data_IF_306914461791
#
_entry.id   IF_306914461791
#
_cell.length_a   1.000
_cell.length_b   1.000
_cell.length_c   1.000
_cell.angle_alpha   90.00
_cell.angle_beta   90.00
_cell.angle_gamma   90.00
#
_symmetry.space_group_name_H-M   'P 1'
#
loop_
_entity.id
_entity.type
_entity.pdbx_description
1 polymer ?
#
# COMPACT_ATOMS: atom_id res chain seq x y z
N UNK A 1 16.77 -10.93 -12.20
CA UNK A 1 17.23 -9.13 -11.78
C UNK A 1 17.04 -9.16 -10.41
N UNK A 2 15.91 -9.07 -9.83
CA UNK A 2 15.56 -9.02 -8.78
C UNK A 2 16.36 -9.60 -7.37
N UNK A 3 16.43 -10.61 -7.53
CA UNK A 3 17.22 -11.61 -6.40
C UNK A 3 19.27 -10.71 -6.51
N UNK A 4 19.94 -10.49 -7.57
CA UNK A 4 20.53 -10.14 -7.41
C UNK A 4 20.72 -8.18 -6.93
N UNK A 5 19.61 -7.42 -7.65
CA UNK A 5 20.12 -6.38 -6.67
C UNK A 5 19.49 -6.27 -5.29
N UNK A 6 18.93 -7.26 -4.37
CA UNK A 6 18.35 -7.62 -3.60
C UNK A 6 19.68 -7.58 -2.40
N UNK A 7 20.50 -9.01 -3.21
CA UNK A 7 21.71 -9.53 -2.48
C UNK A 7 22.61 -8.49 -2.67
N UNK A 8 22.87 -7.88 -3.77
CA UNK A 8 24.32 -6.43 -4.00
C UNK A 8 23.29 -5.11 -2.55
N UNK A 9 22.42 -5.17 -2.43
CA UNK A 9 21.91 -4.12 -1.29
C UNK A 9 21.95 -4.86 0.39
N UNK A 10 22.15 -5.76 0.20
CA UNK A 10 22.97 -6.29 1.50
C UNK A 10 23.95 -6.47 2.05
N UNK A 11 24.90 -6.59 0.66
CA UNK A 11 26.44 -6.67 1.05
C UNK A 11 26.89 -4.94 1.18
N UNK A 12 26.18 -4.31 0.65
CA UNK A 12 26.36 -3.00 0.45
C UNK A 12 26.00 -2.28 2.09
N UNK A 13 25.46 -2.74 2.66
CA UNK A 13 24.56 -2.34 3.74
C UNK A 13 25.93 -2.95 4.90
N UNK A 14 25.69 -3.81 4.72
CA UNK A 14 26.83 -4.66 5.95
C UNK A 14 28.41 -4.20 5.37
N UNK A 15 28.78 -3.99 4.58
CA UNK A 15 30.12 -3.44 4.24
C UNK A 15 30.25 -1.56 5.10
N UNK A 16 29.03 -0.77 4.66
CA UNK A 16 28.83 0.29 5.57
C UNK A 16 28.95 0.23 7.12
N UNK A 17 28.08 -1.26 7.25
CA UNK A 17 28.56 -1.20 8.65
C UNK A 17 29.29 -1.61 9.00
N UNK A 18 29.91 -2.65 8.80
CA UNK A 18 31.58 -2.64 9.08
C UNK A 18 32.34 -1.65 9.05
N UNK A 19 32.37 -0.97 8.11
CA UNK A 19 33.20 0.47 7.62
C UNK A 19 32.83 1.22 9.16
N UNK A 20 31.90 1.66 9.17
CA UNK A 20 31.83 2.46 10.68
C UNK A 20 31.91 1.70 11.88
N UNK A 21 32.16 0.79 11.76
CA UNK A 21 32.29 -0.55 13.34
C UNK A 21 30.99 -0.41 14.19
N UNK A 22 30.02 -1.06 13.13
CA UNK A 22 28.66 -0.66 14.22
C UNK A 22 28.52 -3.01 14.59
N UNK A 23 28.60 -3.08 15.51
CA UNK A 23 28.14 -4.28 16.11
C UNK A 23 26.68 -4.42 15.69
N UNK A 24 26.40 -5.47 14.80
CA UNK A 24 25.65 -6.00 14.64
C UNK A 24 25.05 -7.59 15.42
N UNK A 25 24.35 -7.73 15.94
CA UNK A 25 23.66 -8.70 17.09
C UNK A 25 22.73 -9.29 16.04
N UNK A 26 22.86 -10.57 15.54
CA UNK A 26 22.13 -11.40 14.66
C UNK A 26 21.19 -12.32 15.87
N UNK A 27 20.36 -12.46 15.37
CA UNK A 27 19.09 -13.82 16.56
C UNK A 27 19.17 -13.26 17.24
N UNK A 28 18.97 -11.94 17.99
CA UNK A 28 18.90 -11.28 19.48
C UNK A 28 17.49 -10.82 19.49
N UNK A 29 16.77 -11.13 19.67
CA UNK A 29 15.01 -10.76 20.39
C UNK A 29 15.24 -9.90 21.23
N UNK A 30 14.52 -8.56 21.26
CA UNK A 30 14.45 -7.20 22.02
C UNK A 30 12.79 -7.70 22.24
N UNK A 31 13.10 -7.85 23.93
CA UNK A 31 11.36 -8.23 24.23
C UNK A 31 10.77 -6.86 25.22
N UNK A 32 11.93 -5.78 25.19
CA UNK A 32 11.56 -4.54 26.33
C UNK A 32 12.20 -3.58 25.85
N UNK A 33 12.18 -2.58 25.91
CA UNK A 33 12.83 -1.10 25.93
C UNK A 33 12.56 -0.98 28.05
N UNK A 34 13.97 -0.28 28.26
CA UNK A 34 14.41 -0.25 29.41
C UNK A 34 14.17 1.33 29.60
N UNK A 35 13.43 2.05 30.71
CA UNK A 35 13.61 3.09 31.03
C UNK A 35 13.70 3.52 32.77
N UNK A 36 14.66 4.21 32.88
CA UNK A 36 14.84 4.78 34.60
C UNK A 36 14.14 6.35 34.80
N UNK A 37 13.37 6.29 35.84
CA UNK A 37 12.87 7.66 36.29
C UNK A 37 14.26 8.45 36.80
N UNK A 38 13.90 9.88 35.84
CA UNK A 38 14.81 10.87 36.24
C UNK A 38 13.83 12.21 35.93
N UNK A 39 14.17 13.03 37.12
CA UNK A 39 13.43 13.83 37.26
C UNK A 39 11.74 13.51 37.27
N UNK A 40 11.03 12.81 37.35
CA UNK A 40 9.87 12.90 37.41
C UNK A 40 9.20 12.30 35.79
N UNK A 41 10.18 11.80 34.83
CA UNK A 41 10.02 11.43 33.58
C UNK A 41 11.07 9.99 33.06
N UNK A 42 9.92 9.36 32.30
CA UNK A 42 10.77 7.66 31.72
C UNK A 42 11.71 8.66 30.80
N UNK A 43 12.79 7.94 31.43
CA UNK A 43 14.30 8.13 30.46
C UNK A 43 14.41 6.68 29.76
N UNK A 44 15.17 6.63 28.40
CA UNK A 44 15.34 5.20 28.23
C UNK A 44 16.79 5.05 28.59
N UNK A 45 17.26 4.03 29.22
CA UNK A 45 18.51 3.24 29.61
C UNK A 45 19.01 2.15 29.20
N UNK A 46 17.84 1.31 27.80
CA UNK A 46 18.90 0.12 27.33
C UNK A 46 17.67 -0.61 27.11
N UNK A 47 17.59 -1.73 26.34
CA UNK A 47 16.88 -2.89 26.24
C UNK A 47 17.52 -3.97 26.57
N UNK A 48 16.20 -4.88 27.21
CA UNK A 48 16.39 -6.33 27.40
C UNK A 48 15.62 -7.21 26.30
N UNK A 49 16.80 -8.46 26.04
CA UNK A 49 16.53 -9.40 24.99
C UNK A 49 15.69 -10.44 25.46
N UNK A 50 15.23 -11.44 24.85
CA UNK A 50 14.81 -12.69 25.14
C UNK A 50 15.53 -13.41 26.03
N UNK A 51 16.55 -13.24 25.74
CA UNK A 51 17.65 -14.40 26.99
C UNK A 51 17.84 -13.41 28.31
N UNK A 52 17.21 -12.54 28.54
CA UNK A 52 17.52 -11.99 29.36
C UNK A 52 18.53 -10.86 29.85
N UNK A 53 19.52 -11.20 28.58
CA UNK A 53 20.53 -10.03 28.68
C UNK A 53 20.01 -8.67 28.52
N UNK A 54 20.63 -7.62 29.37
CA UNK A 54 20.21 -5.72 29.24
C UNK A 54 21.45 -5.64 28.45
N UNK A 55 21.26 -4.78 27.16
CA UNK A 55 21.62 -3.81 27.06
C UNK A 55 21.89 -2.17 27.06
N UNK A 56 23.04 -1.67 27.70
CA UNK A 56 22.55 -0.44 28.06
C UNK A 56 23.26 0.37 26.60
N UNK A 57 22.22 1.48 26.49
CA UNK A 57 22.59 2.75 25.51
C UNK A 57 22.05 3.82 26.27
N UNK A 58 22.01 5.02 25.51
CA UNK A 58 21.98 6.12 25.48
C UNK A 58 20.58 6.37 24.98
N UNK A 59 20.90 6.05 23.49
CA UNK A 59 19.39 6.62 22.80
C UNK A 59 19.17 5.27 21.79
N UNK A 60 17.29 5.06 21.68
CA UNK A 60 17.31 4.13 20.67
C UNK A 60 16.52 4.33 19.22
N UNK A 61 16.73 3.68 18.32
CA UNK A 61 15.80 3.74 17.12
C UNK A 61 15.03 2.67 16.66
N UNK A 62 14.21 2.48 16.79
CA UNK A 62 13.06 1.70 16.70
C UNK A 62 12.48 0.97 15.54
N UNK A 63 13.55 0.25 14.71
CA UNK A 63 12.88 0.20 12.90
C UNK A 63 12.05 -1.76 13.22
N UNK A 64 11.04 -1.97 13.97
CA UNK A 64 10.90 -3.37 13.62
C UNK A 64 9.94 -3.26 12.75
N UNK A 65 9.85 -2.13 11.98
CA UNK A 65 9.02 -2.86 10.74
C UNK A 65 6.91 -2.25 11.53
N UNK A 66 6.17 -2.49 10.75
CA UNK A 66 4.89 -2.64 10.87
C UNK A 66 4.33 -4.37 11.28
N UNK A 67 3.12 -4.29 10.75
CA UNK A 67 2.14 -5.19 11.07
C UNK A 67 2.02 -6.32 9.70
N UNK A 68 2.77 -5.66 8.71
CA UNK A 68 2.76 -6.68 7.34
C UNK A 68 3.86 -7.68 7.42
N UNK A 69 3.48 -9.00 6.53
CA UNK A 69 4.26 -9.78 5.97
C UNK A 69 5.28 -10.14 7.79
N UNK A 70 4.27 -10.97 8.75
CA UNK A 70 4.43 -10.97 9.96
C UNK A 70 6.07 -12.20 10.20
N UNK A 71 6.16 -12.92 8.93
CA UNK A 71 6.79 -13.63 8.31
C UNK A 71 8.57 -13.51 8.43
N UNK A 72 8.45 -12.36 8.37
CA UNK A 72 9.75 -11.20 8.13
C UNK A 72 10.28 -10.50 9.39
N UNK A 73 9.40 -10.88 10.29
CA UNK A 73 9.43 -10.10 11.61
C UNK A 73 8.83 -9.08 11.94
N UNK A 74 8.24 -8.53 11.04
CA UNK A 74 7.12 -7.16 11.29
C UNK A 74 5.93 -7.86 11.70
N UNK A 75 6.21 -8.22 13.00
CA UNK A 75 5.00 -8.25 13.85
C UNK A 75 4.45 -7.24 14.92
N UNK A 76 4.63 -5.94 14.84
CA UNK A 76 4.14 -5.12 15.43
C UNK A 76 4.91 -3.92 17.16
N UNK A 77 5.71 -4.98 17.21
CA UNK A 77 6.71 -4.84 18.33
C UNK A 77 7.15 -3.83 18.58
N UNK A 78 6.84 -2.46 17.54
CA UNK A 78 6.99 -1.38 17.99
C UNK A 78 6.48 -0.54 18.23
N UNK A 79 4.78 -1.08 17.82
CA UNK A 79 3.79 -0.34 18.35
C UNK A 79 3.49 -0.88 20.36
N UNK A 80 4.33 -1.77 20.42
CA UNK A 80 3.83 -2.18 21.92
C UNK A 80 5.05 -1.58 22.57
N UNK A 81 6.28 -1.58 22.41
CA UNK A 81 7.21 -0.71 22.92
C UNK A 81 7.45 0.77 22.91
N UNK A 82 6.22 0.97 22.21
CA UNK A 82 6.24 2.61 22.28
C UNK A 82 4.86 2.53 23.25
N UNK A 83 3.70 1.37 23.43
CA UNK A 83 2.47 1.87 24.28
C UNK A 83 3.44 1.17 25.50
N UNK A 84 3.91 0.76 26.10
CA UNK A 84 4.75 0.35 26.97
C UNK A 84 5.53 1.43 28.22
N UNK A 85 6.46 2.24 27.13
CA UNK A 85 7.01 3.27 27.08
C UNK A 85 6.08 4.67 27.60
N UNK A 86 4.81 4.40 27.31
CA UNK A 86 4.15 5.75 27.70
C UNK A 86 3.42 6.24 26.36
N UNK A 87 3.98 5.90 25.32
CA UNK A 87 2.97 6.80 23.95
C UNK A 87 2.04 5.97 23.89
N UNK A 88 0.89 6.90 23.17
CA UNK A 88 -0.59 6.48 22.69
C UNK A 88 -0.46 6.39 21.29
N UNK A 89 -0.68 5.03 21.19
CA UNK A 89 -0.75 4.50 19.56
C UNK A 89 -2.18 4.65 19.14
N UNK A 90 -2.25 5.17 18.27
CA UNK A 90 -3.36 5.38 17.45
C UNK A 90 -4.16 4.21 16.88
N UNK A 91 -5.45 4.17 16.43
CA UNK A 91 -5.83 2.71 16.06
C UNK A 91 -4.89 2.51 14.50
N UNK A 92 -4.32 1.34 14.07
CA UNK A 92 -3.69 0.70 13.01
C UNK A 92 -4.97 0.57 12.19
N UNK A 93 -4.97 1.30 11.34
CA UNK A 93 -5.67 1.25 9.65
C UNK A 93 -4.81 0.18 8.69
N UNK A 94 -5.37 -0.68 7.68
CA UNK A 94 -4.57 -1.09 6.36
C UNK A 94 -4.82 0.19 5.67
N UNK A 95 -3.28 0.16 5.14
CA UNK A 95 -2.80 1.22 3.59
C UNK A 95 -1.90 0.30 2.73
N UNK A 96 -2.32 0.97 1.61
CA UNK A 96 -1.66 0.91 0.64
C UNK A 96 -1.78 -1.03 0.58
N UNK A 97 -3.24 -1.17 0.19
CA UNK A 97 -3.58 -2.56 -0.05
C UNK A 97 -5.02 -2.74 -1.40
N UNK A 98 -4.81 -3.86 -1.46
CA UNK A 98 -5.77 -4.20 -2.94
C UNK A 98 -7.25 -3.58 -2.01
N UNK A 99 -8.27 -3.69 -2.89
CA UNK A 99 -9.28 -3.17 -2.80
C UNK A 99 -10.64 -4.57 -3.33
N UNK A 100 -11.46 -5.04 -2.32
CA UNK A 100 -12.31 -5.97 -2.60
C UNK A 100 -12.96 -5.11 -3.31
N UNK A 101 -14.12 -5.52 -4.41
CA UNK A 101 -15.16 -5.30 -5.47
C UNK A 101 -16.27 -5.91 -5.22
N UNK A 102 -17.27 -5.77 -5.11
CA UNK A 102 -18.33 -6.14 -4.88
C UNK A 102 -19.14 -7.00 -6.69
N UNK A 103 -18.98 -6.09 -7.56
CA UNK A 103 -19.26 -6.28 -8.75
C UNK A 103 -18.71 -7.95 -9.18
N UNK A 104 -19.37 -8.89 -9.56
CA UNK A 104 -18.61 -9.84 -9.79
C UNK A 104 -17.48 -9.62 -11.53
N UNK A 105 -17.95 -8.97 -12.00
CA UNK A 105 -17.35 -8.92 -13.07
C UNK A 105 -16.38 -8.55 -13.29
N UNK A 106 -15.48 -7.71 -12.57
CA UNK A 106 -14.00 -7.61 -12.00
C UNK A 106 -13.44 -8.87 -11.91
N UNK A 107 -13.74 -10.05 -11.30
CA UNK A 107 -13.20 -11.09 -11.38
C UNK A 107 -12.91 -11.79 -12.54
N UNK A 108 -13.90 -11.42 -13.54
CA UNK A 108 -13.97 -11.86 -14.73
C UNK A 108 -12.92 -11.23 -15.78
N UNK A 109 -12.39 -10.36 -15.37
CA UNK A 109 -11.08 -9.08 -15.83
C UNK A 109 -9.47 -9.26 -14.98
N UNK A 110 -9.56 -10.63 -14.44
CA UNK A 110 -8.33 -10.55 -13.15
C UNK A 110 -7.07 -11.15 -14.35
N UNK A 111 -6.15 -10.40 -13.50
CA UNK A 111 -4.72 -10.02 -14.79
C UNK A 111 -5.01 -8.97 -15.64
N UNK A 112 -6.01 -8.70 -16.10
CA UNK A 112 -6.35 -7.44 -16.74
C UNK A 112 -5.61 -6.13 -16.21
N UNK A 113 -4.24 -5.58 -16.59
CA UNK A 113 -3.53 -4.47 -16.49
C UNK A 113 -4.01 -3.24 -17.42
N UNK A 114 -4.23 -2.27 -16.76
CA UNK A 114 -4.67 -1.14 -17.28
C UNK A 114 -3.89 0.21 -17.02
N UNK A 115 -3.77 0.66 -18.17
CA UNK A 115 -2.59 1.87 -18.23
C UNK A 115 -3.39 3.37 -18.79
N UNK A 116 -2.73 4.26 -18.16
CA UNK A 116 -3.39 5.67 -18.74
C UNK A 116 -4.80 5.45 -18.19
N UNK A 117 -5.57 5.40 -17.20
CA UNK A 117 -6.62 5.26 -16.81
C UNK A 117 -6.86 6.91 -15.43
N UNK A 118 -7.97 7.09 -15.16
CA UNK A 118 -7.87 7.86 -14.00
C UNK A 118 -9.17 7.22 -13.53
N UNK A 119 -8.79 7.03 -12.00
CA UNK A 119 -9.90 6.70 -10.99
C UNK A 119 -10.31 7.91 -9.87
N UNK A 120 -11.79 7.87 -10.19
CA UNK A 120 -12.36 8.68 -9.04
C UNK A 120 -13.10 8.10 -7.61
N UNK A 121 -12.96 8.15 -6.86
CA UNK A 121 -13.46 7.32 -5.48
C UNK A 121 -14.33 8.28 -4.77
N UNK A 122 -16.12 7.75 -4.62
CA UNK A 122 -16.51 9.06 -4.44
C UNK A 122 -17.51 8.05 -3.05
N UNK A 123 -17.92 9.26 -1.90
CA UNK A 123 -19.09 8.60 -0.44
C UNK A 123 -19.64 9.57 -0.55
N UNK A 124 -20.97 9.05 -1.44
CA UNK A 124 -22.44 9.84 -1.64
C UNK A 124 -21.61 11.08 -2.70
N UNK A 125 -22.00 12.61 -2.15
CA UNK A 125 -21.66 13.69 -3.16
C UNK A 125 -19.94 14.10 -3.00
N UNK A 126 -18.96 13.32 -2.44
CA UNK A 126 -17.60 13.69 -1.79
C UNK A 126 -16.44 12.65 -2.36
N UNK A 127 -16.22 13.74 -2.88
CA UNK A 127 -14.63 12.45 -3.73
C UNK A 127 -13.64 12.72 -2.64
N UNK A 128 -13.05 11.04 -2.48
CA UNK A 128 -12.34 11.03 -1.41
C UNK A 128 -10.58 10.82 -1.86
N UNK A 129 -10.43 10.52 -3.61
CA UNK A 129 -9.60 10.40 -4.09
C UNK A 129 -10.08 10.61 -5.72
N UNK A 130 -8.47 10.71 -6.29
CA UNK A 130 -8.96 11.26 -7.27
C UNK A 130 -7.34 11.04 -8.24
N UNK A 131 -7.27 10.03 -9.36
CA UNK A 131 -5.60 9.86 -9.34
C UNK A 131 -5.67 9.05 -11.09
N UNK A 132 -4.15 9.53 -11.70
CA UNK A 132 -4.08 9.24 -13.16
C UNK A 132 -3.21 8.08 -12.85
N UNK A 133 -3.15 6.97 -13.64
CA UNK A 133 -1.99 6.11 -13.76
C UNK A 133 -2.40 4.26 -14.42
N UNK A 134 -1.81 3.78 -13.27
CA UNK A 134 -2.04 2.34 -13.46
C UNK A 134 -2.71 1.22 -12.62
N UNK A 135 -3.57 0.49 -13.03
CA UNK A 135 -4.49 -0.48 -11.94
C UNK A 135 -4.95 -1.65 -12.51
N UNK A 136 -4.48 -2.92 -11.72
CA UNK A 136 -4.92 -4.19 -12.16
C UNK A 136 -6.03 -4.91 -11.61
N UNK A 137 -6.81 -5.64 -12.39
CA UNK A 137 -8.03 -6.23 -12.19
C UNK A 137 -7.33 -7.43 -11.51
N UNK A 138 -8.19 -8.18 -10.27
CA UNK A 138 -7.62 -9.51 -9.51
C UNK A 138 -8.95 -10.50 -9.11
N UNK A 139 -8.55 -11.70 -8.33
CA UNK A 139 -9.73 -12.33 -8.78
C UNK A 139 -10.44 -12.24 -7.65
N UNK A 140 -10.37 -11.09 -6.65
CA UNK A 140 -11.39 -10.38 -5.76
C UNK A 140 -11.97 -8.95 -6.07
N UNK A 141 -11.11 -8.23 -6.69
CA UNK A 141 -11.22 -6.91 -7.16
C UNK A 141 -10.16 -6.26 -7.98
N UNK A 142 -9.85 -5.34 -7.16
CA UNK A 142 -8.44 -4.13 -7.86
C UNK A 142 -7.11 -4.02 -7.05
N UNK A 143 -6.26 -3.62 -7.68
CA UNK A 143 -4.75 -3.43 -7.05
C UNK A 143 -4.34 -2.56 -8.24
N UNK A 144 -2.82 -2.24 -8.01
CA UNK A 144 -1.92 -1.66 -8.50
C UNK A 144 -2.07 -0.52 -8.06
N UNK A 145 -1.05 0.38 -8.47
CA UNK A 145 -0.32 1.79 -7.89
C UNK A 145 -1.54 2.61 -7.38
N UNK A 146 -2.49 2.85 -8.71
CA UNK A 146 -3.32 3.78 -7.97
C UNK A 146 -4.34 3.38 -6.95
N UNK A 147 -4.68 1.87 -7.44
CA UNK A 147 -5.72 0.93 -6.48
C UNK A 147 -5.12 1.25 -4.70
N UNK A 148 -3.72 1.09 -4.51
CA UNK A 148 -2.95 1.11 -3.33
C UNK A 148 -2.91 2.65 -2.97
N UNK A 149 -2.44 3.88 -3.75
CA UNK A 149 -2.95 4.83 -2.76
C UNK A 149 -4.22 5.67 -2.13
N UNK A 150 -5.43 4.85 -3.22
CA UNK A 150 -6.30 5.59 -3.20
C UNK A 150 -7.17 4.47 -1.78
N UNK A 151 -6.51 3.08 -1.70
CA UNK A 151 -6.67 2.16 -0.32
C UNK A 151 -6.47 3.36 0.53
N UNK A 152 -5.23 4.61 1.42
CA UNK A 152 -5.26 4.92 2.23
C UNK A 152 -5.93 6.34 2.14
N UNK A 153 -6.97 6.18 1.28
CA UNK A 153 -7.75 7.56 1.82
C UNK A 153 -9.31 7.05 2.30
N UNK A 154 -9.28 5.67 1.45
CA UNK A 154 -10.27 4.58 2.25
C UNK A 154 -10.42 4.34 3.34
N UNK A 155 -9.13 4.18 3.76
CA UNK A 155 -9.18 3.77 5.41
C UNK A 155 -9.23 5.04 6.01
N UNK A 156 -8.34 6.41 5.50
CA UNK A 156 -8.62 7.27 6.99
C UNK A 156 -10.03 7.94 6.59
N UNK A 157 -10.78 7.30 5.46
CA UNK A 157 -12.27 8.41 5.56
C UNK A 157 -13.49 7.47 5.87
N UNK A 158 -12.94 6.10 6.28
CA UNK A 158 -14.11 5.11 6.36
C UNK A 158 -14.47 5.31 7.52
N UNK A 159 -14.12 6.01 8.91
CA UNK A 159 -14.56 6.62 10.13
C UNK A 159 -15.57 7.52 9.92
N UNK A 160 -15.16 8.08 8.63
CA UNK A 160 -15.90 9.58 8.29
C UNK A 160 -17.39 9.37 7.83
N UNK A 161 -17.44 7.80 7.33
CA UNK A 161 -18.81 7.77 6.38
C UNK A 161 -19.99 7.63 7.17
N UNK A 162 -20.78 8.51 6.76
CA UNK A 162 -22.24 8.56 7.38
C UNK A 162 -23.14 7.05 7.08
N UNK A 163 -23.91 6.50 7.63
CA UNK A 163 -24.24 5.50 7.88
C UNK A 163 -25.54 5.29 6.60
N UNK A 164 -25.60 4.49 5.60
CA UNK A 164 -25.95 4.04 4.55
C UNK A 164 -24.91 4.57 3.15
N UNK A 165 -24.41 5.59 2.90
CA UNK A 165 -23.24 5.85 2.05
C UNK A 165 -22.69 5.15 1.49
N UNK A 166 -22.73 4.44 0.11
CA UNK A 166 -21.73 3.79 -0.73
C UNK A 166 -20.47 4.09 -0.87
N UNK A 167 -19.53 4.02 -1.19
CA UNK A 167 -18.19 4.41 -1.37
C UNK A 167 -18.39 3.71 -3.27
N UNK A 168 -18.11 4.68 -4.29
CA UNK A 168 -17.73 4.04 -5.81
C UNK A 168 -16.40 4.18 -5.71
N UNK A 169 -16.34 3.40 -6.90
CA UNK A 169 -14.93 3.65 -7.71
C UNK A 169 -15.34 3.65 -9.12
N UNK A 170 -15.06 5.13 -9.50
CA UNK A 170 -15.68 5.22 -10.77
C UNK A 170 -14.11 5.01 -11.59
N UNK A 171 -14.30 4.79 -13.11
CA UNK A 171 -12.98 4.18 -14.05
C UNK A 171 -13.08 4.84 -15.27
N UNK A 172 -12.26 5.47 -15.35
CA UNK A 172 -12.25 6.12 -16.78
C UNK A 172 -10.83 5.97 -17.40
N UNK A 173 -11.36 5.08 -18.39
CA UNK A 173 -10.57 4.63 -19.51
C UNK A 173 -9.92 5.21 -20.86
N UNK A 174 -10.34 6.20 -20.52
CA UNK A 174 -9.60 7.54 -22.12
C UNK A 174 -10.00 8.46 -21.27
N UNK A 175 -9.12 9.24 -20.10
CA UNK A 175 -9.23 10.29 -19.51
C UNK A 175 -8.21 11.77 -20.24
N UNK A 176 -7.40 10.79 -21.68
CA UNK A 176 -6.80 12.45 -22.34
C UNK A 176 -8.20 12.46 -23.76
N UNK A 177 -8.95 11.99 -23.73
CA UNK A 177 -10.43 12.32 -24.50
C UNK A 177 -11.44 13.09 -23.91
N UNK A 178 -11.81 13.87 -24.45
CA UNK A 178 -13.73 14.77 -24.08
C UNK A 178 -14.39 13.41 -24.74
N UNK A 179 -15.88 13.63 -24.39
CA UNK A 179 -16.73 13.05 -24.27
C UNK A 179 -16.91 13.15 -25.96
N UNK A 180 -16.83 14.25 -26.51
CA UNK A 180 -16.93 14.51 -27.88
C UNK A 180 -16.25 14.25 -28.61
N UNK A 181 -14.83 14.48 -28.19
CA UNK A 181 -13.72 13.39 -28.78
C UNK A 181 -13.68 11.84 -28.75
N UNK A 182 -13.83 11.89 -27.65
CA UNK A 182 -14.35 10.13 -27.62
C UNK A 182 -15.40 9.85 -28.48
N UNK A 183 -16.61 9.93 -28.82
CA UNK A 183 -17.97 10.19 -29.51
C UNK A 183 -17.34 9.68 -31.25
N UNK A 184 -16.92 10.72 -31.89
CA UNK A 184 -16.18 11.05 -32.77
C UNK A 184 -15.23 9.71 -32.95
N UNK A 185 -14.15 9.34 -31.89
CA UNK A 185 -13.65 8.49 -32.43
C UNK A 185 -14.30 6.97 -32.27
N UNK A 186 -14.64 6.72 -31.59
CA UNK A 186 -15.64 5.46 -31.61
C UNK A 186 -16.64 5.49 -33.32
N UNK A 187 -17.36 6.36 -33.49
CA UNK A 187 -18.06 6.57 -34.84
C UNK A 187 -17.38 6.25 -35.79
N UNK A 188 -16.17 6.75 -35.80
CA UNK A 188 -14.68 6.12 -36.43
C UNK A 188 -14.51 4.74 -36.78
N UNK A 189 -14.13 4.61 -35.57
CA UNK A 189 -13.61 3.18 -35.42
C UNK A 189 -14.82 2.02 -35.97
N UNK A 190 -16.08 2.34 -35.77
CA UNK A 190 -17.11 1.58 -36.34
C UNK A 190 -17.54 1.56 -37.92
N UNK A 191 -16.98 2.73 -38.38
CA UNK A 191 -17.31 3.06 -39.49
C UNK A 191 -15.92 2.07 -40.48
N UNK A 192 -15.04 1.90 -39.80
CA UNK A 192 -13.50 0.81 -40.38
C UNK A 192 -13.88 -0.33 -39.82
N UNK A 193 -14.88 -0.41 -38.82
CA UNK A 193 -14.67 -1.85 -38.66
C UNK A 193 -15.91 -2.61 -38.89
N UNK A 194 -16.79 -1.77 -39.49
CA UNK A 194 -18.26 -2.31 -40.21
C UNK A 194 -18.80 -3.54 -40.06
N UNK A 195 -17.73 -4.28 -40.82
CA UNK A 195 -17.66 -5.49 -41.14
C UNK A 195 -17.28 -6.76 -40.21
N UNK A 196 -16.88 -6.30 -38.96
CA UNK A 196 -16.73 -7.20 -37.65
C UNK A 196 -17.73 -7.30 -36.80
N UNK A 197 -17.84 -7.91 -36.17
CA UNK A 197 -18.32 -8.33 -34.98
C UNK A 197 -18.07 -7.05 -33.97
N UNK A 198 -19.34 -6.86 -33.61
CA UNK A 198 -19.31 -5.62 -32.39
C UNK A 198 -17.94 -5.58 -31.32
N UNK A 199 -18.31 -6.89 -30.65
CA UNK A 199 -16.66 -6.94 -29.84
C UNK A 199 -14.86 -7.05 -30.30
N UNK A 200 -15.46 -6.90 -31.53
CA UNK A 200 -13.86 -6.72 -32.27
C UNK A 200 -14.27 -5.66 -32.96
N UNK A 201 -14.60 -4.52 -32.66
CA UNK A 201 -14.29 -3.54 -33.68
C UNK A 201 -13.90 -2.49 -32.54
N UNK A 202 -14.02 -2.60 -31.02
CA UNK A 202 -13.18 -1.73 -30.09
C UNK A 202 -12.29 -2.17 -29.36
N UNK A 203 -11.38 -3.41 -30.18
CA UNK A 203 -9.83 -3.97 -30.15
C UNK A 203 -8.67 -2.74 -30.33
N UNK A 204 -8.90 -1.33 -30.85
CA UNK A 204 -8.10 -0.88 -30.70
C UNK A 204 -8.31 0.38 -29.99
N UNK A 205 -9.67 0.94 -29.48
CA UNK A 205 -9.76 1.59 -28.15
C UNK A 205 -9.17 0.91 -27.11
N UNK A 206 -9.91 -0.70 -26.74
CA UNK A 206 -9.51 -1.03 -25.51
C UNK A 206 -8.92 -2.45 -25.59
N UNK A 207 -7.95 -2.83 -24.61
CA UNK A 207 -7.24 -4.06 -24.29
C UNK A 207 -7.80 -5.20 -24.63
N UNK A 208 -7.86 -6.12 -25.45
CA UNK A 208 -8.64 -7.57 -25.75
C UNK A 208 -8.11 -8.09 -24.16
N UNK A 209 -9.93 -8.52 -23.77
CA UNK A 209 -9.54 -9.87 -22.86
C UNK A 209 -11.13 -10.51 -22.79
#
# INVERSE_FOLDING_TARGET
>A
PYRRQRQMCIRDSQRELRKYQVDVHLHTEVIKILTKETDGNPVFCGVECADHKKIAADDCIVCTGGCSYASTGSTGDGYRFAEETGHKVTERKPALVPLEIRENWCRELMGLSLKNVEIRMQCGKKTWYEGFGEMLFTHFGVSGPLILSASSFYSKNLSKRKGGDEVKLFLDLKPALTPEQLDKRLLRDFEEAKNKQFKNALDHLFPAK
#
